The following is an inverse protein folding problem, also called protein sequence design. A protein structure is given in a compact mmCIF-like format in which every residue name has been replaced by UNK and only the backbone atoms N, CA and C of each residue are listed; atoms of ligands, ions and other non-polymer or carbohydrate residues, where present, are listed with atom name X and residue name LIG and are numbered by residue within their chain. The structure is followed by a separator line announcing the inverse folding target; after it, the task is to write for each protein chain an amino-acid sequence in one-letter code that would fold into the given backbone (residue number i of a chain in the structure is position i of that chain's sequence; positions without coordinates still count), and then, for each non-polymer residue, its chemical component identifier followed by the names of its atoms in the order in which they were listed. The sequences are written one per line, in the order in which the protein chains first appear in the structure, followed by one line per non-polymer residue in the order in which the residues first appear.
data_IF_673899722826
#
_entry.id   IF_673899722826
#
_cell.length_a   1.000
_cell.length_b   1.000
_cell.length_c   1.000
_cell.angle_alpha   90.00
_cell.angle_beta   90.00
_cell.angle_gamma   90.00
#
_symmetry.space_group_name_H-M   'P 1'
#
loop_
_entity.id
_entity.type
_entity.pdbx_description
1 polymer ?
#
# COMPACT_ATOMS: atom_id res chain seq x y z
N UNK A 1 -5.29 -14.20 3.89
CA UNK A 1 -4.22 -14.12 3.49
C UNK A 1 -3.12 -14.24 3.50
N UNK A 2 -2.46 -15.10 2.98
CA UNK A 2 -0.88 -15.50 3.17
C UNK A 2 -0.09 -14.52 1.70
N UNK A 3 0.18 -13.13 2.15
CA UNK A 3 1.17 -12.36 0.97
C UNK A 3 2.59 -13.22 0.71
N UNK A 4 2.15 -13.83 -0.15
CA UNK A 4 3.27 -14.18 -0.66
C UNK A 4 4.43 -13.10 -2.00
N UNK A 5 4.93 -12.36 -1.61
CA UNK A 5 5.86 -11.72 -2.18
C UNK A 5 6.54 -12.48 -2.40
N UNK A 6 6.52 -13.29 -3.63
CA UNK A 6 7.83 -13.76 -4.29
C UNK A 6 8.36 -13.02 -5.00
N UNK A 7 9.17 -11.70 -4.84
CA UNK A 7 10.27 -11.38 -5.66
C UNK A 7 11.60 -11.56 -4.75
N UNK A 8 12.48 -12.06 -5.73
CA UNK A 8 13.96 -12.19 -5.29
C UNK A 8 14.30 -10.49 -4.82
N UNK A 9 13.56 -9.75 -4.94
CA UNK A 9 14.09 -8.41 -5.20
C UNK A 9 13.22 -7.51 -4.00
N UNK A 10 13.99 -7.00 -3.47
CA UNK A 10 13.57 -6.05 -2.10
C UNK A 10 12.50 -5.29 -1.87
N UNK A 11 12.05 -4.44 -3.40
CA UNK A 11 11.18 -3.64 -3.11
C UNK A 11 10.32 -3.66 -4.20
N UNK A 12 9.06 -4.36 -4.44
CA UNK A 12 8.11 -4.45 -5.25
C UNK A 12 7.89 -3.23 -6.55
N UNK A 13 7.87 -2.18 -5.38
CA UNK A 13 7.51 -0.62 -6.07
C UNK A 13 8.30 -0.35 -7.22
N UNK A 14 9.72 -0.83 -7.32
CA UNK A 14 10.22 -0.65 -8.40
C UNK A 14 10.87 -1.42 -9.81
N UNK A 15 9.42 -2.19 -9.42
CA UNK A 15 9.10 -3.02 -10.61
C UNK A 15 8.10 -2.74 -11.19
N UNK A 16 7.99 -2.14 -12.64
CA UNK A 16 7.04 -1.88 -13.12
C UNK A 16 5.52 -3.09 -13.21
N UNK A 17 6.25 -4.23 -13.07
CA UNK A 17 5.52 -5.85 -13.32
C UNK A 17 4.67 -6.32 -12.00
N UNK A 18 5.29 -4.88 -11.25
CA UNK A 18 4.57 -5.51 -9.87
C UNK A 18 3.01 -5.58 -8.97
N UNK A 19 2.11 -6.67 -9.79
CA UNK A 19 0.58 -6.80 -10.25
C UNK A 19 0.28 -6.96 -8.80
N UNK A 20 -0.86 -7.08 -7.97
CA UNK A 20 -1.80 -7.36 -6.75
C UNK A 20 -2.41 -8.51 -7.51
N UNK A 21 -2.63 -9.67 -6.20
CA UNK A 21 -3.63 -10.73 -7.00
C UNK A 21 -4.11 -11.52 -6.03
N UNK A 22 -5.21 -12.08 -5.75
CA UNK A 22 -6.02 -12.48 -4.81
C UNK A 22 -5.55 -13.97 -5.19
N UNK A 23 -5.27 -15.06 -3.77
CA UNK A 23 -5.58 -16.54 -4.16
C UNK A 23 -6.72 -16.91 -2.99
N UNK A 24 -7.43 -17.76 -4.12
CA UNK A 24 -8.62 -18.54 -3.22
C UNK A 24 -8.22 -19.53 -3.00
N UNK A 25 -7.98 -19.68 -1.17
CA UNK A 25 -7.46 -20.89 -0.48
C UNK A 25 -7.96 -22.04 -0.18
N UNK A 26 -9.12 -22.37 -0.67
CA UNK A 26 -10.12 -23.33 -0.65
C UNK A 26 -9.48 -23.93 -2.30
N UNK A 27 -9.24 -22.94 -3.46
CA UNK A 27 -9.29 -23.96 -4.51
C UNK A 27 -8.22 -23.72 -5.34
N UNK A 28 -7.15 -22.79 -4.72
CA UNK A 28 -5.78 -22.51 -4.46
C UNK A 28 -5.35 -21.58 -5.84
N UNK A 29 -6.60 -21.18 -6.36
CA UNK A 29 -6.95 -20.42 -7.76
C UNK A 29 -6.06 -19.00 -7.52
N UNK A 30 -5.42 -18.85 -8.29
CA UNK A 30 -5.13 -17.36 -8.56
C UNK A 30 -6.52 -16.30 -9.54
N UNK A 31 -6.71 -15.19 -8.48
CA UNK A 31 -7.49 -14.55 -9.13
C UNK A 31 -7.24 -13.12 -9.58
N UNK A 32 -6.86 -12.95 -10.43
CA UNK A 32 -6.23 -11.57 -11.25
C UNK A 32 -7.21 -10.63 -10.61
N UNK A 33 -6.50 -9.03 -10.31
CA UNK A 33 -7.13 -7.69 -9.99
C UNK A 33 -6.96 -6.75 -11.31
N UNK A 34 -7.52 -7.32 -12.03
CA UNK A 34 -6.94 -6.18 -13.67
C UNK A 34 -7.55 -4.77 -13.50
N UNK A 35 -8.69 -4.77 -12.94
CA UNK A 35 -9.20 -3.24 -12.49
C UNK A 35 -8.67 -3.12 -11.63
N UNK A 36 -7.74 -2.92 -10.57
CA UNK A 36 -7.25 -2.58 -9.56
C UNK A 36 -5.45 -2.70 -10.00
N UNK A 37 -5.30 -3.22 -10.67
CA UNK A 37 -3.68 -3.07 -11.53
C UNK A 37 -3.76 -2.11 -12.74
N UNK A 38 -2.37 -1.70 -13.25
CA UNK A 38 -2.20 -0.68 -14.31
C UNK A 38 -0.81 -1.25 -14.78
N UNK A 39 -0.14 -0.43 -15.73
CA UNK A 39 1.08 -0.49 -16.83
C UNK A 39 2.24 -0.34 -15.50
N UNK A 40 2.15 -0.23 -14.59
CA UNK A 40 3.08 0.48 -13.65
C UNK A 40 2.49 -0.46 -11.81
N UNK A 41 3.84 -0.44 -10.98
CA UNK A 41 3.71 -0.99 -9.77
C UNK A 41 2.59 -0.90 -9.17
N UNK A 42 1.87 -1.99 -8.35
CA UNK A 42 1.37 -1.84 -7.06
C UNK A 42 1.89 -2.85 -6.07
N UNK A 43 1.90 -1.81 -4.98
CA UNK A 43 2.25 -2.45 -3.65
C UNK A 43 2.25 -2.43 -2.47
N UNK A 44 2.39 -3.02 -1.13
CA UNK A 44 1.88 -2.51 0.23
C UNK A 44 0.76 -1.98 0.59
N UNK A 45 -0.09 -3.00 -0.21
CA UNK A 45 -1.54 -3.20 0.45
C UNK A 45 -2.01 -3.55 1.17
N UNK A 46 -3.20 -3.40 1.92
CA UNK A 46 -3.78 -3.25 3.27
C UNK A 46 -5.58 -3.86 3.06
N UNK A 47 -5.73 -5.02 3.53
CA UNK A 47 -7.45 -5.03 3.75
C UNK A 47 -8.29 -4.08 4.89
N UNK A 48 -9.45 -3.77 4.61
CA UNK A 48 -10.19 -3.50 5.41
C UNK A 48 -11.24 -4.60 6.09
N UNK A 49 -11.12 -4.29 7.44
CA UNK A 49 -11.51 -5.24 8.69
C UNK A 49 -12.96 -6.22 7.87
N UNK A 50 -13.42 -5.32 6.85
CA UNK A 50 -14.91 -6.31 6.33
C UNK A 50 -14.29 -7.25 5.43
N UNK A 51 -12.96 -7.04 4.67
CA UNK A 51 -12.50 -7.75 3.51
C UNK A 51 -13.04 -6.98 2.37
N UNK A 52 -14.03 -6.00 2.13
CA UNK A 52 -14.89 -5.67 1.06
C UNK A 52 -13.78 -4.82 0.51
N UNK A 53 -12.88 -4.08 1.02
CA UNK A 53 -11.65 -2.93 0.69
C UNK A 53 -10.43 -3.22 0.49
N UNK A 54 -9.97 -3.02 -0.19
CA UNK A 54 -8.14 -2.96 -0.63
C UNK A 54 -7.68 -1.96 -0.30
N UNK A 55 -6.86 -1.33 -0.21
CA UNK A 55 -5.85 0.40 -0.41
C UNK A 55 -4.25 -0.32 -0.50
N UNK A 56 -4.03 0.80 -1.28
CA UNK A 56 -2.03 0.12 -2.21
C UNK A 56 -1.97 0.95 -2.37
N UNK A 57 -0.67 1.03 -2.83
CA UNK A 57 -0.01 1.79 -3.02
C UNK A 57 0.60 1.61 -4.75
N UNK A 58 0.10 3.08 -5.70
CA UNK A 58 1.05 2.60 -7.13
C UNK A 58 1.18 3.97 -7.41
N UNK A 59 2.64 3.84 -8.79
CA UNK A 59 2.94 4.90 -9.11
C UNK A 59 2.21 5.87 -10.25
N UNK A 60 1.17 4.87 -11.02
CA UNK A 60 0.57 4.91 -12.07
C UNK A 60 0.18 6.19 -12.45
N UNK A 61 0.09 7.51 -11.52
CA UNK A 61 -0.20 8.41 -12.02
C UNK A 61 0.97 9.09 -12.86
N UNK A 62 2.06 9.28 -12.34
CA UNK A 62 2.99 9.79 -12.72
C UNK A 62 4.59 9.14 -13.22
N UNK A 63 4.61 7.80 -12.44
CA UNK A 63 5.80 7.16 -12.84
C UNK A 63 6.91 7.36 -11.58
N UNK A 64 6.74 8.46 -10.76
CA UNK A 64 7.69 8.53 -9.25
C UNK A 64 6.93 8.50 -8.22
N UNK A 65 6.07 9.20 -7.67
CA UNK A 65 6.10 8.70 -6.49
C UNK A 65 4.71 7.95 -6.69
N UNK A 66 4.78 7.32 -5.42
CA UNK A 66 3.63 6.23 -4.78
C UNK A 66 2.43 7.06 -4.48
N UNK A 67 1.73 6.99 -4.82
CA UNK A 67 -0.30 7.39 -4.37
C UNK A 67 -1.04 5.97 -3.84
N UNK A 68 -1.81 6.56 -2.97
CA UNK A 68 -2.68 5.52 -2.40
C UNK A 68 -3.81 5.54 -3.28
N UNK A 69 -4.36 4.36 -3.49
CA UNK A 69 -5.19 3.47 -4.31
C UNK A 69 -6.13 3.06 -3.53
N UNK A 70 -7.81 3.08 -3.95
CA UNK A 70 -8.67 1.90 -3.40
C UNK A 70 -9.28 1.20 -4.29
N UNK A 71 -9.87 0.09 -4.51
CA UNK A 71 -10.46 -1.06 -5.09
C UNK A 71 -11.54 -1.79 -3.84
N UNK A 72 -12.63 -1.55 -4.02
CA UNK A 72 -13.75 -2.76 -4.00
C UNK A 72 -13.78 -4.07 -4.31
N UNK A 73 -13.59 -5.06 -3.85
CA UNK A 73 -13.73 -6.26 -3.45
C UNK A 73 -15.02 -6.90 -3.73
N UNK A 74 -15.53 -7.72 -4.74
CA UNK A 74 -16.90 -8.21 -4.43
C UNK A 74 -17.08 -9.49 -3.93
N UNK A 75 -18.21 -10.53 -3.80
CA UNK A 75 -18.13 -11.68 -3.28
C UNK A 75 -17.46 -12.60 -3.93
N UNK A 76 -17.14 -12.43 -5.16
CA UNK A 76 -16.41 -13.24 -6.18
C UNK A 76 -14.72 -12.92 -6.19
N UNK A 77 -14.62 -11.90 -5.41
CA UNK A 77 -13.17 -11.94 -5.44
C UNK A 77 -12.82 -10.84 -6.31
N UNK A 78 -13.67 -10.03 -7.23
CA UNK A 78 -13.68 -9.71 -8.10
C UNK A 78 -12.95 -7.83 -7.99
N UNK A 79 -12.21 -7.13 -8.05
CA UNK A 79 -12.08 -5.64 -7.96
C UNK A 79 -12.60 -4.85 -8.94
N UNK A 80 -13.60 -3.77 -8.73
CA UNK A 80 -13.65 -2.54 -8.98
C UNK A 80 -12.68 -1.89 -9.58
N UNK A 81 -12.51 -1.03 -10.84
CA UNK A 81 -11.88 -0.25 -10.83
C UNK A 81 -11.41 0.86 -9.85
N UNK A 82 -10.12 0.89 -9.58
CA UNK A 82 -9.39 1.89 -8.67
C UNK A 82 -9.43 2.91 -8.69
N UNK A 83 -9.36 3.96 -7.79
CA UNK A 83 -9.83 4.97 -8.12
C UNK A 83 -8.47 5.45 -6.77
N UNK A 84 -8.28 6.79 -6.97
CA UNK A 84 -7.25 7.67 -6.24
C UNK A 84 -7.67 7.86 -4.92
N UNK A 85 -7.10 8.03 -4.03
CA UNK A 85 -7.78 7.62 -2.61
C UNK A 85 -8.10 9.53 -3.11
N UNK A 86 -9.64 10.08 -2.40
CA UNK A 86 -9.48 11.77 -2.37
C UNK A 86 -9.01 12.50 -1.44
N UNK A 87 -8.48 13.58 -1.94
CA UNK A 87 -8.18 14.65 -0.51
C UNK A 87 -8.83 15.85 -0.50
N UNK A 88 -9.01 16.60 0.32
CA UNK A 88 -9.69 17.94 0.58
C UNK A 88 -9.37 18.68 -0.59
N UNK A 89 -8.21 18.87 -1.26
CA UNK A 89 -8.00 19.56 -2.10
C UNK A 89 -7.80 18.60 -3.56
N UNK A 90 -8.61 18.77 -4.70
CA UNK A 90 -7.89 18.18 -5.82
C UNK A 90 -6.43 18.41 -6.34
N UNK A 91 -6.01 19.63 -6.28
CA UNK A 91 -4.68 19.46 -6.23
C UNK A 91 -3.87 18.87 -5.48
N UNK A 92 -4.12 18.60 -4.81
CA UNK A 92 -2.99 17.75 -3.63
C UNK A 92 -2.11 16.77 -3.79
N UNK A 93 -2.16 15.80 -4.79
CA UNK A 93 -1.45 15.15 -5.21
C UNK A 93 -0.24 15.42 -6.60
N UNK A 94 -0.44 16.81 -6.81
CA UNK A 94 0.26 17.62 -8.32
C UNK A 94 1.13 18.59 -6.81
N UNK A 95 1.06 18.32 -6.14
CA UNK A 95 1.82 19.23 -5.37
C UNK A 95 2.42 18.51 -4.08
N UNK A 96 2.37 17.46 -3.98
CA UNK A 96 2.71 16.56 -3.15
C UNK A 96 4.30 15.84 -3.55
N UNK A 97 5.63 16.19 -3.41
CA UNK A 97 6.96 15.54 -3.58
C UNK A 97 7.32 14.19 -3.12
N UNK A 98 6.53 14.08 -2.19
CA UNK A 98 6.34 12.18 -1.18
C UNK A 98 5.68 11.38 -1.70
N UNK A 99 6.39 10.47 -1.31
CA UNK A 99 5.72 9.06 -1.82
C UNK A 99 5.16 8.74 -0.50
N UNK A 100 3.86 8.15 -0.91
CA UNK A 100 3.11 7.65 -0.04
C UNK A 100 4.04 5.71 0.60
N UNK A 101 4.39 5.46 1.60
CA UNK A 101 4.53 4.40 2.11
C UNK A 101 3.85 3.04 2.68
N UNK A 102 3.68 2.21 2.95
CA UNK A 102 2.64 1.45 3.39
C UNK A 102 1.58 1.70 3.81
N UNK A 103 0.27 1.50 3.24
CA UNK A 103 -1.12 2.33 4.11
C UNK A 103 -1.53 1.28 5.13
N UNK A 104 -2.58 1.56 5.84
CA UNK A 104 -3.52 0.80 6.88
C UNK A 104 -4.63 1.09 6.60
N UNK A 105 -5.74 0.28 7.47
CA UNK A 105 -6.60 0.91 7.74
C UNK A 105 -6.76 0.98 9.07
N UNK A 106 -7.24 1.86 9.86
CA UNK A 106 -7.82 1.66 11.17
C UNK A 106 -8.95 2.29 11.63
N UNK A 107 -9.60 1.69 12.72
CA UNK A 107 -10.78 1.49 13.59
C UNK A 107 -11.12 2.74 14.52
N UNK A 108 -10.59 3.54 14.38
CA UNK A 108 -10.37 4.58 14.69
C UNK A 108 -9.60 6.05 14.86
N UNK A 109 -9.57 6.56 15.41
CA UNK A 109 -9.12 8.11 15.52
C UNK A 109 -7.52 7.70 15.65
N UNK A 110 -6.68 8.05 14.74
CA UNK A 110 -5.15 7.97 15.70
C UNK A 110 -4.98 8.79 16.97
N UNK A 111 -4.76 8.89 18.23
CA UNK A 111 -4.55 9.65 19.19
C UNK A 111 -3.25 10.02 19.56
N UNK A 112 -2.44 10.60 18.02
CA UNK A 112 -1.32 11.35 18.71
C UNK A 112 -1.04 12.05 17.55
N UNK A 113 0.15 13.23 17.88
CA UNK A 113 0.75 14.11 17.25
C UNK A 113 1.72 13.82 16.50
N UNK A 114 1.64 13.66 14.87
CA UNK A 114 2.92 13.78 14.07
C UNK A 114 4.04 14.24 14.68
N UNK A 115 4.00 15.51 15.01
CA UNK A 115 5.02 16.30 15.20
C UNK A 115 5.82 15.87 17.40
N UNK A 116 5.15 14.96 17.85
CA UNK A 116 5.58 14.47 19.19
C UNK A 116 6.29 13.41 18.45
N UNK A 117 5.88 12.32 17.31
CA UNK A 117 6.63 11.43 16.59
C UNK A 117 7.72 11.67 16.55
N UNK A 118 8.19 12.95 15.76
CA UNK A 118 9.38 13.36 14.89
C UNK A 118 10.13 13.92 16.06
N UNK A 119 10.09 14.36 17.24
CA UNK A 119 10.44 15.00 17.86
C UNK A 119 11.15 14.14 19.02
N UNK A 120 10.23 12.77 18.94
CA UNK A 120 10.64 11.53 19.44
C UNK A 120 12.05 11.08 18.93
N UNK A 121 11.55 10.82 17.56
CA UNK A 121 12.62 10.00 16.93
C UNK A 121 14.18 11.00 16.48
N UNK A 122 13.75 12.24 17.14
CA UNK A 122 14.57 13.24 16.84
C UNK A 122 16.01 13.13 18.28
N UNK A 123 15.32 12.64 19.43
CA UNK A 123 15.71 12.72 20.13
C UNK A 123 16.03 11.40 20.99
N UNK A 124 15.99 10.39 20.69
CA UNK A 124 16.55 8.81 20.55
C UNK A 124 17.86 9.07 19.94
N UNK A 125 19.01 9.47 20.95
CA UNK A 125 20.57 8.58 20.26
C UNK A 125 20.70 7.52 19.77
N UNK A 126 19.59 6.85 19.61
CA UNK A 126 19.61 5.25 19.26
C UNK A 126 20.68 4.09 19.82
N UNK A 127 20.32 2.71 19.81
CA UNK A 127 20.86 1.93 20.71
C UNK A 127 21.65 1.41 19.23
N UNK A 128 23.24 1.90 20.30
CA UNK A 128 24.30 0.95 19.53
C UNK A 128 24.21 -0.34 19.67
N UNK A 129 23.78 -1.42 18.17
CA UNK A 129 23.68 -2.90 18.19
C UNK A 129 25.17 -3.15 17.82
N UNK A 130 25.74 -4.10 18.73
CA UNK A 130 27.20 -4.88 18.27
C UNK A 130 26.83 -5.94 17.91
N UNK A 131 27.54 -6.63 16.91
CA UNK A 131 27.22 -7.68 16.56
C UNK A 131 28.46 -8.44 17.31
N UNK A 132 28.38 -9.93 18.11
CA UNK A 132 28.78 -10.71 18.33
C UNK A 132 29.20 -11.38 17.98
N UNK A 133 30.49 -11.33 17.23
CA UNK A 133 30.76 -12.42 16.36
C UNK A 133 31.10 -13.69 17.05
#
# INVERSE_FOLDING_TARGET
SSDVCSSDLCFAIWHHDADLNIIDLESGRRLPLDEANSDDAESYHCWSSNGRWIIYVSRRLDGLYSRLYISHIDADGKASKAFLLPQKRSDYYMRLLNSYNVPEFITGKVDFDPGQMARFAKSDPGTNISFRD
#
